data_IF_970824902035
#
_entry.id   IF_970824902035
#
_cell.length_a   1.000
_cell.length_b   1.000
_cell.length_c   1.000
_cell.angle_alpha   90.00
_cell.angle_beta   90.00
_cell.angle_gamma   90.00
#
_symmetry.space_group_name_H-M   'P 1'
#
loop_
_entity.id
_entity.type
_entity.pdbx_description
1 polymer ?
#
# COMPACT_ATOMS: atom_id res chain seq x y z
N UNK A 1 -50.32 -53.24 34.04
CA UNK A 1 -49.47 -52.49 33.60
C UNK A 1 -47.84 -52.84 32.91
N UNK A 2 -47.95 -52.55 31.74
CA UNK A 2 -46.57 -52.87 31.27
C UNK A 2 -46.34 -52.20 29.68
N UNK A 3 -47.25 -51.54 29.18
CA UNK A 3 -47.66 -51.15 27.81
C UNK A 3 -47.69 -49.64 27.44
N UNK A 4 -47.60 -48.56 28.96
CA UNK A 4 -47.66 -47.38 28.49
C UNK A 4 -46.37 -46.74 28.99
N UNK A 5 -45.54 -47.25 29.71
CA UNK A 5 -44.13 -47.24 30.15
C UNK A 5 -43.19 -46.60 28.07
N UNK A 6 -43.67 -47.52 27.38
CA UNK A 6 -42.85 -46.94 26.10
C UNK A 6 -43.64 -45.82 25.34
N UNK A 7 -44.72 -44.92 25.85
CA UNK A 7 -45.19 -44.50 25.16
C UNK A 7 -44.83 -42.81 25.85
N UNK A 8 -44.30 -42.46 26.94
CA UNK A 8 -43.78 -41.58 27.96
C UNK A 8 -42.19 -41.75 27.56
N UNK A 9 -41.26 -42.53 27.09
CA UNK A 9 -40.25 -42.31 26.38
C UNK A 9 -39.93 -41.88 25.13
N UNK A 10 -40.55 -42.10 24.42
CA UNK A 10 -40.96 -41.09 22.45
C UNK A 10 -40.70 -39.80 23.16
N UNK A 11 -41.87 -39.34 24.10
CA UNK A 11 -42.06 -38.04 23.70
C UNK A 11 -41.07 -37.01 24.71
N UNK A 12 -39.97 -37.70 24.97
CA UNK A 12 -38.52 -36.36 25.51
C UNK A 12 -37.69 -36.47 24.75
N UNK A 13 -37.82 -36.77 23.33
CA UNK A 13 -36.96 -37.14 22.24
C UNK A 13 -37.31 -36.35 21.32
N UNK A 14 -38.29 -35.10 21.40
CA UNK A 14 -38.22 -34.08 20.83
C UNK A 14 -38.16 -32.62 21.34
N UNK A 15 -37.47 -32.92 22.21
CA UNK A 15 -36.22 -31.79 22.92
C UNK A 15 -34.79 -31.52 21.92
N UNK A 16 -35.43 -31.51 20.17
CA UNK A 16 -33.98 -31.34 19.93
C UNK A 16 -33.71 -30.28 21.01
N UNK A 17 -32.07 -29.96 20.90
CA UNK A 17 -31.16 -28.88 21.35
C UNK A 17 -31.73 -27.73 20.24
N UNK A 18 -32.49 -26.99 20.16
CA UNK A 18 -32.09 -25.90 19.54
C UNK A 18 -31.00 -25.38 19.99
N UNK A 19 -29.43 -25.90 19.31
CA UNK A 19 -28.32 -25.18 19.13
C UNK A 19 -28.75 -23.60 18.97
N UNK A 20 -28.92 -22.71 20.01
CA UNK A 20 -29.42 -21.38 19.28
C UNK A 20 -27.70 -21.05 18.93
N UNK A 21 -27.89 -21.01 17.47
CA UNK A 21 -26.53 -20.27 17.78
C UNK A 21 -26.50 -19.04 17.57
N UNK A 22 -25.67 -18.59 18.10
CA UNK A 22 -25.48 -17.05 18.98
C UNK A 22 -24.95 -17.26 17.76
N UNK A 23 -25.37 -16.14 17.00
CA UNK A 23 -24.30 -15.65 15.74
C UNK A 23 -24.03 -14.27 16.34
N UNK A 24 -22.13 -14.36 16.40
CA UNK A 24 -21.61 -13.38 17.10
C UNK A 24 -21.45 -12.32 15.92
N UNK A 25 -22.38 -10.91 16.35
CA UNK A 25 -22.80 -10.20 15.54
C UNK A 25 -22.75 -8.69 16.40
N UNK A 26 -22.15 -7.70 16.70
CA UNK A 26 -21.44 -7.85 15.26
C UNK A 26 -19.61 -8.60 15.48
N UNK A 27 -19.25 -8.56 14.22
CA UNK A 27 -17.85 -9.60 14.13
C UNK A 27 -16.96 -9.20 13.01
N UNK A 28 -15.73 -9.78 13.09
CA UNK A 28 -15.11 -9.25 12.59
C UNK A 28 -13.46 -10.48 12.74
N UNK A 29 -13.67 -11.73 11.47
CA UNK A 29 -12.59 -12.63 11.31
C UNK A 29 -12.24 -12.95 10.08
N UNK A 30 -11.28 -13.28 10.12
CA UNK A 30 -10.40 -14.10 8.78
C UNK A 30 -9.46 -15.32 9.13
N UNK A 31 -9.25 -15.99 8.34
CA UNK A 31 -8.23 -17.43 8.69
C UNK A 31 -6.67 -16.61 7.43
N UNK A 32 -5.63 -16.51 8.83
CA UNK A 32 -4.32 -15.45 8.53
C UNK A 32 -3.67 -17.22 8.23
N UNK A 33 -3.10 -16.98 7.00
CA UNK A 33 -2.15 -18.61 6.72
C UNK A 33 -2.83 -19.92 7.51
N UNK A 34 -4.04 -19.71 7.22
CA UNK A 34 -5.10 -21.12 7.59
C UNK A 34 -5.43 -20.96 8.98
N UNK A 35 -4.94 -20.36 9.63
CA UNK A 35 -5.60 -20.09 10.76
C UNK A 35 -6.35 -19.42 11.41
N UNK A 36 -7.19 -19.22 12.28
CA UNK A 36 -8.28 -18.62 12.37
C UNK A 36 -7.66 -17.18 13.04
N UNK A 37 -8.20 -16.44 12.74
CA UNK A 37 -8.02 -14.53 13.30
C UNK A 37 -9.47 -14.13 13.18
N UNK A 38 -9.21 -13.99 14.63
CA UNK A 38 -10.99 -13.16 15.34
C UNK A 38 -10.49 -11.78 15.99
N UNK A 39 -11.01 -10.84 15.59
CA UNK A 39 -11.16 -9.00 16.48
C UNK A 39 -11.93 -9.41 17.75
N UNK A 40 -11.10 -8.91 18.84
CA UNK A 40 -11.87 -8.46 19.72
C UNK A 40 -12.58 -6.70 20.06
N UNK A 41 -11.51 -5.95 19.09
CA UNK A 41 -12.12 -4.57 18.75
C UNK A 41 -12.42 -4.24 17.32
N UNK A 42 -12.94 -3.82 16.70
CA UNK A 42 -13.35 -3.12 15.61
C UNK A 42 -14.04 -1.85 15.59
N UNK A 43 -13.59 -0.89 14.27
CA UNK A 43 -14.47 0.23 13.95
C UNK A 43 -14.44 0.29 12.64
N UNK A 44 -15.21 0.94 11.97
CA UNK A 44 -14.91 1.75 10.74
C UNK A 44 -15.12 3.10 10.55
N UNK A 45 -14.35 3.79 10.06
CA UNK A 45 -14.66 5.33 9.28
C UNK A 45 -14.63 5.43 8.16
N UNK A 46 -16.06 6.63 7.86
CA UNK A 46 -16.03 6.89 6.59
C UNK A 46 -15.83 8.53 6.52
N UNK A 47 -14.68 9.36 5.76
CA UNK A 47 -14.57 10.41 5.93
C UNK A 47 -14.99 11.39 4.91
N UNK A 48 -15.14 12.76 4.63
CA UNK A 48 -15.98 13.63 3.98
C UNK A 48 -15.26 13.13 2.25
N UNK A 49 -14.62 12.49 1.75
CA UNK A 49 -14.43 12.23 0.42
C UNK A 49 -14.96 10.66 0.49
N UNK A 50 -15.18 10.21 1.04
CA UNK A 50 -15.98 9.05 0.74
C UNK A 50 -15.44 7.89 1.32
N UNK A 51 -13.91 7.61 1.53
CA UNK A 51 -12.53 6.72 2.15
C UNK A 51 -13.05 6.28 3.14
N UNK A 52 -13.48 4.88 3.16
CA UNK A 52 -14.04 3.88 4.30
C UNK A 52 -12.72 3.37 4.13
N UNK A 53 -12.17 3.84 5.73
CA UNK A 53 -10.97 3.26 6.86
C UNK A 53 -11.81 2.15 7.68
N UNK A 54 -11.80 0.55 7.62
CA UNK A 54 -11.73 -0.45 8.85
C UNK A 54 -10.72 -0.43 9.45
N UNK A 55 -10.60 -0.65 10.80
CA UNK A 55 -9.79 -1.07 11.63
C UNK A 55 -9.84 -2.59 12.62
N UNK A 56 -9.06 -3.55 13.01
CA UNK A 56 -9.92 -4.69 13.42
C UNK A 56 -8.54 -5.14 14.55
N UNK A 57 -8.93 -5.35 15.59
CA UNK A 57 -7.65 -5.93 16.52
C UNK A 57 -8.11 -7.04 17.45
N UNK A 58 -6.85 -7.87 17.40
CA UNK A 58 -7.27 -8.94 18.34
C UNK A 58 -6.44 -8.71 19.60
N UNK A 59 -6.25 -7.99 20.39
CA UNK A 59 -4.95 -8.04 21.35
C UNK A 59 -3.60 -8.08 21.22
N UNK A 60 -3.02 -8.99 20.12
CA UNK A 60 -1.93 -8.69 19.55
C UNK A 60 -1.47 -8.37 18.16
N UNK A 61 -2.29 -8.07 17.25
CA UNK A 61 -2.09 -7.89 15.35
C UNK A 61 -3.62 -6.96 15.28
N UNK A 62 -3.35 -5.75 14.67
CA UNK A 62 -3.98 -4.75 13.98
C UNK A 62 -4.37 -4.97 12.82
N UNK A 63 -5.66 -5.31 11.94
CA UNK A 63 -6.13 -5.02 10.49
C UNK A 63 -6.48 -3.89 10.49
N UNK A 64 -5.81 -3.30 9.27
CA UNK A 64 -6.47 -2.14 8.72
C UNK A 64 -7.17 -2.12 6.99
N UNK A 65 -8.12 -2.17 6.82
CA UNK A 65 -9.05 -1.90 5.24
C UNK A 65 -8.84 -0.35 5.09
N UNK A 66 -8.56 -0.45 3.59
CA UNK A 66 -9.13 1.08 3.46
C UNK A 66 -9.52 0.90 1.88
N UNK A 67 -10.85 1.34 1.76
CA UNK A 67 -10.94 1.12 0.17
C UNK A 67 -11.40 2.78 0.07
N UNK A 68 -10.94 3.49 -1.15
CA UNK A 68 -11.16 4.78 -1.88
C UNK A 68 -11.79 4.33 -2.83
N UNK A 69 -13.12 5.73 -2.79
CA UNK A 69 -14.32 5.08 -3.78
C UNK A 69 -13.90 5.29 -5.53
N UNK A 70 -13.03 6.07 -5.42
CA UNK A 70 -12.26 6.06 -7.05
C UNK A 70 -11.79 4.31 -7.42
N UNK A 71 -11.80 3.57 -6.87
CA UNK A 71 -11.55 2.14 -6.99
C UNK A 71 -13.02 1.61 -6.96
N UNK A 72 -14.08 1.32 -7.07
CA UNK A 72 -14.81 0.98 -6.36
C UNK A 72 -15.64 0.40 -7.71
N UNK A 73 -15.87 -0.80 -8.07
CA UNK A 73 -15.68 -1.67 -9.23
C UNK A 73 -16.67 -2.86 -8.83
N UNK A 74 -17.68 -3.30 -9.51
CA UNK A 74 -18.04 -4.52 -9.64
C UNK A 74 -17.03 -5.67 -9.65
N UNK A 75 -17.71 -6.42 -8.77
CA UNK A 75 -17.22 -7.38 -7.83
C UNK A 75 -17.13 -8.84 -9.45
N UNK A 76 -15.43 -8.88 -9.47
CA UNK A 76 -15.43 -10.27 -10.23
C UNK A 76 -14.40 -11.05 -9.74
N UNK A 77 -14.01 -12.61 -10.03
CA UNK A 77 -13.25 -13.61 -9.32
C UNK A 77 -14.02 -14.01 -8.07
N UNK A 78 -13.12 -14.16 -7.14
CA UNK A 78 -13.68 -14.97 -6.28
C UNK A 78 -14.91 -14.34 -5.20
N UNK A 79 -15.63 -12.89 -5.74
CA UNK A 79 -16.44 -12.23 -5.29
C UNK A 79 -17.53 -12.45 -6.34
N UNK A 80 -17.56 -12.54 -7.33
CA UNK A 80 -18.50 -12.53 -8.38
C UNK A 80 -20.22 -12.46 -7.96
N UNK A 81 -20.26 -13.95 -7.62
CA UNK A 81 -21.82 -14.02 -6.97
C UNK A 81 -22.10 -13.40 -5.92
N UNK A 82 -21.66 -12.39 -5.06
CA UNK A 82 -21.68 -11.19 -4.20
C UNK A 82 -22.30 -10.31 -4.20
N UNK A 83 -23.33 -10.13 -3.98
CA UNK A 83 -23.80 -8.30 -3.95
C UNK A 83 -22.91 -7.71 -3.22
N UNK A 84 -22.27 -6.69 -3.82
CA UNK A 84 -21.84 -5.15 -3.05
C UNK A 84 -20.63 -4.57 -4.23
N UNK A 85 -20.27 -3.59 -3.33
CA UNK A 85 -18.76 -3.17 -4.70
C UNK A 85 -17.76 -3.53 -4.08
N UNK A 86 -16.28 -3.92 -5.41
CA UNK A 86 -15.49 -4.26 -4.77
C UNK A 86 -14.28 -3.69 -4.98
N UNK A 87 -13.25 -3.53 -4.35
CA UNK A 87 -12.27 -2.65 -4.15
C UNK A 87 -10.62 -3.45 -4.30
N UNK A 88 -10.03 -3.55 -5.24
CA UNK A 88 -8.91 -4.06 -5.64
C UNK A 88 -7.73 -3.34 -4.66
N UNK A 89 -7.12 -3.83 -3.81
CA UNK A 89 -6.11 -3.37 -3.04
C UNK A 89 -4.39 -3.36 -3.40
N UNK A 90 -4.40 -3.53 -4.76
CA UNK A 90 -3.04 -3.77 -4.78
C UNK A 90 -2.87 -2.84 -6.51
N UNK A 91 -1.97 -2.32 -6.24
CA UNK A 91 -1.83 -0.66 -7.52
C UNK A 91 -2.84 -0.16 -8.06
N UNK A 92 -3.65 0.43 -6.84
CA UNK A 92 -4.65 1.04 -6.39
C UNK A 92 -4.50 1.80 -5.43
N UNK A 93 -5.93 3.19 -5.04
CA UNK A 93 -5.76 3.81 -4.16
C UNK A 93 -5.51 3.17 -2.75
N UNK A 94 -6.88 2.08 -2.80
CA UNK A 94 -6.75 0.75 -1.93
C UNK A 94 -6.35 0.02 -1.06
N UNK A 95 -6.08 0.26 -0.15
CA UNK A 95 -5.08 -1.07 0.76
C UNK A 95 -5.32 -1.97 1.84
N UNK A 96 -4.83 -2.58 2.25
CA UNK A 96 -5.01 -3.19 3.06
C UNK A 96 -3.72 -3.38 4.12
N UNK A 97 -3.46 -3.76 5.49
CA UNK A 97 -2.26 -3.76 6.07
C UNK A 97 -2.57 -5.02 7.47
N UNK A 98 -1.63 -5.36 8.30
CA UNK A 98 -1.33 -5.79 9.09
C UNK A 98 -0.36 -5.26 9.82
N UNK A 99 -0.25 -5.42 11.44
CA UNK A 99 0.43 -4.89 12.15
C UNK A 99 0.48 -6.21 13.46
N UNK A 100 1.74 -7.06 13.14
CA UNK A 100 1.93 -8.46 13.84
C UNK A 100 2.31 -8.42 15.25
N UNK A 101 2.15 -9.35 15.77
CA UNK A 101 2.70 -9.55 17.31
C UNK A 101 3.94 -9.59 17.48
N UNK A 102 4.87 -9.38 16.41
CA UNK A 102 6.00 -8.79 16.35
C UNK A 102 6.38 -7.37 15.95
N UNK A 103 5.57 -6.70 16.33
CA UNK A 103 5.48 -5.42 15.65
C UNK A 103 5.99 -5.27 14.26
N UNK A 104 5.69 -5.91 13.45
CA UNK A 104 5.47 -6.21 11.62
C UNK A 104 4.99 -5.57 10.83
N UNK A 105 5.19 -5.03 10.44
CA UNK A 105 4.44 -4.06 9.58
C UNK A 105 3.97 -4.82 7.94
N UNK A 106 2.89 -4.89 7.56
CA UNK A 106 2.95 -5.79 5.94
C UNK A 106 1.63 -4.82 5.68
N UNK A 107 2.14 -4.51 4.41
CA UNK A 107 1.23 -3.75 3.58
C UNK A 107 0.71 -4.47 2.03
N UNK A 108 -0.28 -4.83 1.62
CA UNK A 108 -0.91 -4.87 0.12
C UNK A 108 0.10 -4.54 -0.90
N UNK A 109 0.78 -2.85 -0.31
CA UNK A 109 1.48 -1.92 -1.18
C UNK A 109 3.25 -2.28 -1.31
N UNK A 110 3.25 -3.34 -0.96
CA UNK A 110 4.76 -3.74 -0.33
C UNK A 110 5.10 -4.73 -1.70
N UNK A 111 6.10 -4.16 -2.27
CA UNK A 111 6.25 -5.50 -3.10
C UNK A 111 7.53 -6.63 -2.49
N UNK A 112 7.24 -7.64 -2.70
CA UNK A 112 8.11 -9.21 -2.52
C UNK A 112 8.93 -8.74 -3.16
N UNK A 113 10.01 -9.30 -2.11
CA UNK A 113 11.89 -9.10 -2.30
C UNK A 113 11.80 -10.10 -4.08
N UNK A 114 12.37 -10.21 -5.13
CA UNK A 114 12.37 -11.10 -5.63
C UNK A 114 12.82 -12.68 -5.47
N UNK A 115 13.55 -12.73 -4.58
CA UNK A 115 13.61 -14.06 -3.62
C UNK A 115 13.06 -15.16 -2.81
N UNK A 116 11.96 -14.42 -2.81
CA UNK A 116 10.47 -14.27 -1.91
C UNK A 116 9.19 -15.16 -2.76
N UNK A 117 9.96 -16.00 -3.70
CA UNK A 117 8.17 -16.65 -4.03
C UNK A 117 7.22 -17.11 -3.77
N UNK A 118 6.80 -16.22 -2.67
CA UNK A 118 4.83 -16.48 -2.21
C UNK A 118 4.14 -15.29 -2.36
N UNK A 119 3.41 -15.87 -3.87
CA UNK A 119 2.22 -15.19 -4.20
C UNK A 119 2.89 -13.86 -4.56
N UNK A 120 2.02 -13.26 -5.49
CA UNK A 120 2.47 -11.43 -5.90
C UNK A 120 1.19 -10.99 -4.67
N UNK A 121 1.52 -10.20 -4.44
CA UNK A 121 0.23 -8.88 -3.78
C UNK A 121 -0.95 -9.19 -4.95
N UNK A 122 -2.10 -9.43 -3.83
CA UNK A 122 -3.24 -9.80 -4.37
C UNK A 122 -4.34 -9.30 -2.97
N UNK A 123 -5.35 -9.15 -3.97
CA UNK A 123 -6.85 -8.72 -2.38
C UNK A 123 -7.59 -7.99 -2.88
N UNK A 124 -8.97 -8.27 -2.42
CA UNK A 124 -9.91 -7.13 -2.29
C UNK A 124 -11.00 -6.98 -1.44
N UNK A 125 -10.99 -5.71 -1.34
CA UNK A 125 -12.60 -5.60 -0.25
C UNK A 125 -13.52 -5.47 -0.97
N UNK A 126 -14.33 -6.42 -0.42
CA UNK A 126 -15.81 -6.59 -1.01
C UNK A 126 -16.84 -5.93 0.43
N UNK A 127 -17.25 -4.74 -0.25
CA UNK A 127 -18.49 -3.77 0.84
C UNK A 127 -19.65 -4.45 0.12
N UNK A 128 -20.25 -5.46 0.68
CA UNK A 128 -21.63 -5.83 0.66
C UNK A 128 -22.71 -4.97 1.15
N UNK A 129 -22.91 -4.53 2.09
CA UNK A 129 -23.75 -3.45 2.70
C UNK A 129 -23.40 -2.36 3.40
N UNK A 130 -23.42 -1.35 3.46
CA UNK A 130 -23.34 0.03 4.04
C UNK A 130 -24.81 0.67 4.61
N UNK A 131 -25.07 1.00 5.79
CA UNK A 131 -26.48 1.14 6.36
C UNK A 131 -26.01 2.48 7.57
N UNK A 132 -26.05 3.51 6.31
CA UNK A 132 -25.36 4.37 7.16
C UNK A 132 -26.72 4.97 8.02
N UNK A 133 -27.73 4.80 8.01
CA UNK A 133 -28.91 5.25 9.34
C UNK A 133 -28.65 4.20 10.12
N UNK A 134 -28.27 2.92 10.14
CA UNK A 134 -27.86 1.98 11.13
C UNK A 134 -25.97 2.71 11.50
N UNK A 135 -25.57 3.32 11.23
CA UNK A 135 -24.29 3.71 11.68
C UNK A 135 -23.37 2.16 11.23
N UNK A 136 -23.65 1.19 10.26
CA UNK A 136 -22.45 -0.08 10.03
C UNK A 136 -22.25 -0.56 8.91
N UNK A 137 -21.29 -0.93 8.88
CA UNK A 137 -21.13 -1.60 7.52
C UNK A 137 -20.42 -2.84 7.50
N UNK A 138 -21.20 -3.73 6.12
CA UNK A 138 -20.56 -5.60 6.45
C UNK A 138 -20.15 -5.94 5.41
N UNK A 139 -19.41 -6.56 5.26
CA UNK A 139 -18.67 -7.60 3.58
C UNK A 139 -16.93 -8.07 4.09
N UNK A 140 -16.58 -9.04 2.67
CA UNK A 140 -15.89 -9.77 3.16
C UNK A 140 -14.21 -9.07 2.17
N UNK A 141 -12.95 -9.76 2.81
CA UNK A 141 -12.25 -9.57 1.93
C UNK A 141 -11.14 -10.61 2.15
N UNK A 142 -10.29 -10.38 1.32
CA UNK A 142 -9.11 -11.66 1.12
C UNK A 142 -7.34 -10.57 0.98
N UNK A 143 -6.63 -10.69 1.58
CA UNK A 143 -5.49 -10.54 1.09
C UNK A 143 -4.07 -10.93 1.29
N UNK A 144 -3.06 -10.57 0.15
CA UNK A 144 -1.66 -10.94 0.64
C UNK A 144 -1.04 -9.79 0.91
N UNK A 145 -0.11 -9.31 1.87
CA UNK A 145 0.67 -8.43 2.27
C UNK A 145 2.04 -8.85 2.75
N UNK A 146 3.12 -7.72 2.49
CA UNK A 146 4.66 -8.00 2.60
C UNK A 146 5.03 -7.09 3.60
N UNK A 147 5.96 -7.58 4.36
CA UNK A 147 6.67 -6.41 5.00
C UNK A 147 7.57 -5.87 3.99
N UNK A 148 7.93 -4.62 4.50
CA UNK A 148 8.45 -3.20 4.02
C UNK A 148 9.61 -3.80 3.54
N UNK A 149 10.68 -5.13 3.89
CA UNK A 149 11.89 -5.99 2.86
C UNK A 149 11.22 -6.72 1.83
N UNK A 150 10.40 -6.95 1.82
CA UNK A 150 9.42 -8.27 0.84
C UNK A 150 9.51 -9.42 1.65
N UNK A 151 10.64 -9.75 2.53
CA UNK A 151 11.01 -10.59 2.61
C UNK A 151 10.35 -12.15 3.64
N UNK A 152 9.39 -11.14 4.36
CA UNK A 152 8.11 -12.17 4.93
C UNK A 152 6.59 -11.64 4.25
N UNK A 153 5.86 -12.82 4.15
CA UNK A 153 4.44 -12.44 3.89
C UNK A 153 3.45 -12.70 4.51
N UNK A 154 2.07 -12.27 5.04
CA UNK A 154 1.26 -13.01 5.32
C UNK A 154 0.07 -13.53 4.32
N UNK A 155 -1.19 -13.95 4.27
CA UNK A 155 -2.53 -14.47 4.26
C UNK A 155 -3.07 -14.43 4.99
N UNK A 156 -4.31 -12.98 4.15
CA UNK A 156 -5.90 -13.29 4.86
C UNK A 156 -6.50 -13.81 4.20
N UNK A 157 -7.32 -15.16 4.12
CA UNK A 157 -8.62 -15.46 3.11
C UNK A 157 -9.94 -15.51 4.28
N UNK A 158 -10.86 -15.97 3.12
CA UNK A 158 -12.13 -16.32 4.09
C UNK A 158 -12.34 -14.99 5.04
N UNK A 159 -12.09 -13.89 4.90
CA UNK A 159 -12.32 -12.59 5.81
C UNK A 159 -13.79 -12.05 5.79
N UNK A 160 -14.60 -11.88 6.93
CA UNK A 160 -15.69 -11.37 6.56
C UNK A 160 -15.85 -10.45 8.19
N UNK A 161 -16.66 -9.62 7.89
CA UNK A 161 -16.99 -8.49 8.80
C UNK A 161 -18.26 -7.88 8.55
N UNK A 162 -19.10 -7.84 9.98
CA UNK A 162 -20.46 -8.03 9.89
C UNK A 162 -21.10 -6.85 10.80
N UNK A 163 -21.49 -6.19 10.71
CA UNK A 163 -22.45 -5.00 11.31
C UNK A 163 -21.09 -4.53 12.25
N UNK A 164 -20.18 -3.95 11.38
CA UNK A 164 -18.81 -3.07 11.81
C UNK A 164 -19.16 -1.26 12.35
N UNK A 165 -19.03 -1.01 13.38
CA UNK A 165 -19.86 0.33 14.16
C UNK A 165 -19.40 1.36 12.96
N UNK A 166 -19.59 2.38 12.32
CA UNK A 166 -19.02 3.21 11.24
C UNK A 166 -19.51 4.77 11.75
N UNK A 167 -18.03 5.20 12.26
CA UNK A 167 -17.43 6.39 12.78
C UNK A 167 -17.45 7.45 11.88
N UNK A 168 -17.96 8.83 11.45
CA UNK A 168 -17.94 9.81 10.38
C UNK A 168 -18.90 10.36 9.72
N UNK A 169 -18.60 11.28 8.75
CA UNK A 169 -19.22 12.30 8.69
C UNK A 169 -20.23 11.72 7.12
N UNK A 170 -21.45 12.67 7.70
CA UNK A 170 -22.19 12.59 6.92
C UNK A 170 -23.29 11.11 6.53
N UNK A 171 -23.84 10.76 7.15
CA UNK A 171 -25.27 10.47 7.55
C UNK A 171 -26.06 11.82 6.51
N UNK A 172 -26.55 11.21 5.22
CA UNK A 172 -27.31 12.48 4.60
C UNK A 172 -28.55 11.88 5.32
N UNK A 173 -28.50 13.16 6.52
CA UNK A 173 -30.17 13.32 7.11
C UNK A 173 -30.46 12.88 8.73
N UNK A 174 -29.67 12.16 8.89
CA UNK A 174 -29.38 11.34 9.74
C UNK A 174 -28.38 11.66 11.25
N UNK A 175 -28.54 11.76 12.19
CA UNK A 175 -27.77 11.97 12.92
C UNK A 175 -27.03 10.95 13.76
N UNK A 176 -26.11 10.16 13.33
CA UNK A 176 -25.21 9.00 14.00
C UNK A 176 -24.64 9.81 15.04
N UNK A 177 -25.98 9.05 16.56
CA UNK A 177 -25.09 9.73 17.49
C UNK A 177 -23.88 8.39 18.07
N UNK A 178 -22.89 9.37 17.51
CA UNK A 178 -21.49 8.78 17.95
C UNK A 178 -20.94 8.68 19.17
N UNK A 179 -21.10 7.49 20.19
CA UNK A 179 -20.63 7.68 21.84
C UNK A 179 -19.32 8.03 21.62
N UNK A 180 -19.09 8.72 22.93
CA UNK A 180 -17.65 9.01 23.30
C UNK A 180 -16.82 8.07 23.14
N UNK A 181 -17.19 6.63 23.77
CA UNK A 181 -16.36 5.70 23.86
C UNK A 181 -16.23 5.00 22.56
N UNK A 182 -17.04 4.74 21.88
CA UNK A 182 -16.85 4.65 20.12
C UNK A 182 -15.74 5.46 19.50
N UNK A 183 -15.95 6.95 19.43
CA UNK A 183 -14.71 7.50 18.70
C UNK A 183 -13.22 7.29 19.37
N UNK A 184 -13.27 7.30 20.64
CA UNK A 184 -11.97 7.01 21.84
C UNK A 184 -11.82 4.98 21.32
N UNK A 185 -12.39 4.79 20.45
CA UNK A 185 -11.86 2.85 20.40
C UNK A 185 -11.71 3.21 19.05
N UNK A 186 -11.94 4.15 18.37
CA UNK A 186 -11.33 4.61 16.54
C UNK A 186 -10.15 5.32 16.58
N UNK A 187 -10.05 6.26 18.13
CA UNK A 187 -8.43 6.67 18.17
C UNK A 187 -7.80 5.40 18.08
N UNK A 188 -7.76 5.15 19.31
CA UNK A 188 -7.10 3.71 19.73
C UNK A 188 -6.39 3.14 18.83
N UNK A 189 -7.59 2.34 17.64
CA UNK A 189 -7.16 1.34 16.74
C UNK A 189 -6.55 2.29 15.66
N UNK A 190 -6.56 3.17 14.92
CA UNK A 190 -6.19 3.84 14.49
C UNK A 190 -4.59 4.78 14.65
N UNK A 191 -4.43 4.85 15.92
CA UNK A 191 -2.95 5.08 16.48
C UNK A 191 -2.31 4.16 16.15
N UNK A 192 -2.63 3.10 16.70
CA UNK A 192 -1.62 1.40 16.20
C UNK A 192 -1.04 1.53 15.05
N UNK A 193 -1.83 1.12 14.18
CA UNK A 193 -1.71 1.35 12.56
C UNK A 193 -0.59 2.54 12.09
N UNK A 194 -0.85 3.89 12.74
CA UNK A 194 -0.21 5.21 12.02
C UNK A 194 1.16 5.04 12.84
N UNK A 195 1.43 4.98 14.18
CA UNK A 195 2.67 5.17 14.67
C UNK A 195 3.62 3.69 14.45
N UNK A 196 2.64 2.84 13.99
CA UNK A 196 3.56 0.98 13.33
C UNK A 196 3.88 1.28 11.67
N UNK A 197 3.33 2.70 10.82
CA UNK A 197 3.94 3.06 9.87
C UNK A 197 4.65 3.64 9.30
N UNK A 198 5.67 3.52 8.56
CA UNK A 198 7.12 4.12 8.29
C UNK A 198 6.23 5.27 7.42
N UNK A 199 7.60 6.79 7.65
CA UNK A 199 7.03 7.83 7.57
C UNK A 199 7.70 7.93 5.73
N UNK A 200 7.95 6.52 4.97
CA UNK A 200 8.39 6.47 3.73
C UNK A 200 7.65 5.54 2.92
N UNK A 201 6.83 4.85 3.82
CA UNK A 201 5.50 3.99 3.05
C UNK A 201 4.87 4.89 2.12
N UNK A 202 4.12 4.11 1.31
CA UNK A 202 3.35 5.23 0.37
C UNK A 202 1.78 4.85 0.77
N UNK A 203 1.90 4.37 1.80
CA UNK A 203 0.15 4.50 2.54
C UNK A 203 0.23 5.54 3.52
N UNK A 204 1.46 6.29 4.40
CA UNK A 204 1.68 6.50 5.61
C UNK A 204 0.77 7.81 5.42
N UNK A 205 0.74 9.13 4.39
CA UNK A 205 -0.72 10.11 4.42
C UNK A 205 -1.82 9.62 4.78
N UNK A 206 -2.32 8.48 3.80
CA UNK A 206 -3.51 8.32 3.93
C UNK A 206 -4.06 7.46 5.72
N UNK A 207 -2.98 6.65 6.07
CA UNK A 207 -2.80 6.23 7.73
C UNK A 207 -3.44 7.23 8.62
N UNK A 208 -2.45 8.47 8.47
CA UNK A 208 -1.58 9.81 9.07
C UNK A 208 -3.46 10.30 8.94
N UNK A 209 -4.13 10.75 7.90
CA UNK A 209 -5.06 11.44 7.71
C UNK A 209 -6.44 10.18 8.26
N UNK A 210 -6.81 9.03 8.16
CA UNK A 210 -7.55 7.73 9.00
C UNK A 210 -7.32 8.74 10.28
N UNK A 211 -6.12 7.98 11.00
CA UNK A 211 -6.01 8.92 12.40
C UNK A 211 -6.19 9.99 12.64
N UNK A 212 -5.75 10.99 12.17
CA UNK A 212 -6.05 12.84 11.79
C UNK A 212 -8.25 12.97 12.36
N UNK A 213 -8.85 11.99 11.42
CA UNK A 213 -10.05 11.44 11.02
C UNK A 213 -10.75 11.29 12.08
N UNK A 214 -10.28 10.62 13.01
CA UNK A 214 -10.55 9.66 14.36
C UNK A 214 -10.45 10.64 15.46
N UNK A 215 -9.66 11.58 15.71
CA UNK A 215 -9.37 12.51 16.49
C UNK A 215 -10.33 13.71 16.20
N UNK A 216 -10.46 13.98 14.85
CA UNK A 216 -11.60 15.09 14.66
C UNK A 216 -13.69 14.37 15.14
N UNK A 217 -13.26 13.04 15.18
CA UNK A 217 -14.60 12.54 15.28
C UNK A 217 -14.55 12.21 17.14
N UNK A 218 -13.60 11.97 17.93
CA UNK A 218 -13.48 12.36 19.21
C UNK A 218 -13.28 13.83 19.71
N UNK A 219 -13.42 14.94 18.94
CA UNK A 219 -13.27 16.42 19.57
C UNK A 219 -15.13 16.16 19.39
N UNK A 220 -15.56 16.02 18.27
CA UNK A 220 -17.01 16.02 17.74
C UNK A 220 -17.82 15.47 19.12
N UNK A 221 -17.67 14.05 19.79
CA UNK A 221 -18.20 13.50 20.07
C UNK A 221 -18.12 13.47 21.94
N UNK A 222 -17.16 13.56 22.25
CA UNK A 222 -16.54 13.85 24.15
C UNK A 222 -16.56 15.42 24.12
N UNK A 223 -16.10 16.28 23.17
CA UNK A 223 -15.38 17.26 23.51
C UNK A 223 -13.74 17.66 23.71
N UNK A 224 -13.52 18.78 23.24
CA UNK A 224 -11.69 19.08 23.73
C UNK A 224 -11.98 20.49 24.49
N UNK A 225 -12.49 20.32 26.40
CA UNK A 225 -12.00 21.52 27.06
C UNK A 225 -10.59 21.15 27.34
N UNK A 226 -9.89 22.68 27.00
CA UNK A 226 -8.32 22.61 26.99
C UNK A 226 -7.85 23.09 25.78
N UNK A 227 -8.10 22.16 24.13
CA UNK A 227 -7.49 21.97 22.88
C UNK A 227 -6.49 21.15 23.02
N UNK A 228 -6.60 19.80 23.92
CA UNK A 228 -5.45 18.93 23.78
C UNK A 228 -5.19 18.36 22.74
N UNK A 229 -6.84 17.86 21.99
CA UNK A 229 -7.02 16.99 21.09
C UNK A 229 -6.75 18.10 20.00
N UNK A 230 -7.48 18.91 19.63
CA UNK A 230 -6.88 19.90 18.86
C UNK A 230 -5.42 20.21 18.36
N UNK A 231 -4.71 20.38 19.68
CA UNK A 231 -3.37 20.58 19.56
C UNK A 231 -2.61 19.44 18.79
N UNK A 232 -2.79 17.73 19.13
CA UNK A 232 -2.69 16.91 18.60
C UNK A 232 -2.64 16.95 16.78
N UNK A 233 -4.19 17.13 16.56
CA UNK A 233 -4.61 17.23 15.60
C UNK A 233 -3.26 18.25 14.53
N UNK A 234 -3.35 19.41 15.14
CA UNK A 234 -2.52 20.74 14.26
C UNK A 234 -1.26 20.44 14.47
N UNK A 235 -0.80 19.82 15.23
CA UNK A 235 1.28 19.15 15.36
C UNK A 235 1.08 17.87 14.29
N UNK A 236 -0.04 16.93 13.69
CA UNK A 236 0.53 15.56 13.03
C UNK A 236 0.50 16.34 11.41
N UNK A 237 1.87 15.66 10.85
CA UNK A 237 2.12 16.12 9.69
C UNK A 237 2.08 14.42 9.11
N UNK A 238 0.95 15.03 8.75
CA UNK A 238 0.68 13.79 7.37
C UNK A 238 1.57 13.47 6.07
N UNK A 239 2.31 14.86 5.75
CA UNK A 239 3.05 14.43 4.86
C UNK A 239 3.82 13.07 4.52
N UNK A 240 3.87 12.18 3.40
CA UNK A 240 4.89 11.44 3.95
C UNK A 240 6.55 11.98 3.05
N UNK A 241 7.12 11.16 3.70
CA UNK A 241 8.68 11.64 3.47
C UNK A 241 8.86 10.53 2.75
N UNK A 242 8.98 10.84 1.59
CA UNK A 242 8.90 10.59 -0.02
C UNK A 242 10.51 10.32 0.26
N UNK A 243 11.08 8.85 0.61
CA UNK A 243 12.76 8.81 0.31
C UNK A 243 13.47 8.30 -0.93
N UNK A 244 12.96 9.27 -1.52
CA UNK A 244 13.09 8.72 -3.15
C UNK A 244 14.18 8.55 -3.69
N UNK A 245 14.66 7.18 -3.77
CA UNK A 245 15.98 6.34 -3.86
C UNK A 245 16.02 7.20 -5.12
N UNK A 246 16.88 8.10 -5.62
CA UNK A 246 17.32 8.11 -7.45
C UNK A 246 18.62 7.69 -7.03
N UNK A 247 19.36 6.94 -7.49
CA UNK A 247 20.85 7.06 -8.28
C UNK A 247 20.48 5.67 -9.47
N UNK A 248 21.87 6.26 -10.24
CA UNK A 248 22.15 5.60 -11.20
C UNK A 248 24.14 5.25 -10.73
N UNK A 249 23.72 3.68 -11.13
CA UNK A 249 25.06 3.25 -10.62
C UNK A 249 25.99 2.80 -12.12
N UNK A 250 27.10 2.85 -12.03
CA UNK A 250 27.47 2.42 -13.60
C UNK A 250 29.47 2.23 -12.84
N UNK A 251 29.87 1.47 -13.58
CA UNK A 251 31.20 0.64 -13.47
C UNK A 251 32.10 1.48 -14.70
N UNK A 252 32.89 2.30 -14.18
CA UNK A 252 33.82 3.44 -15.69
C UNK A 252 35.23 3.04 -15.40
N UNK A 253 35.28 1.83 -16.55
CA UNK A 253 36.63 1.40 -16.42
C UNK A 253 37.41 0.68 -15.68
N UNK A 254 36.42 -0.50 -15.17
CA UNK A 254 36.49 -1.24 -13.72
C UNK A 254 36.22 0.21 -12.46
N UNK A 255 35.89 0.83 -12.22
CA UNK A 255 35.87 1.72 -11.00
C UNK A 255 34.58 2.19 -11.06
N UNK A 256 33.89 1.96 -9.98
CA UNK A 256 31.97 2.18 -9.65
C UNK A 256 32.18 3.80 -9.79
N UNK A 257 31.18 3.72 -10.33
CA UNK A 257 30.37 5.11 -9.87
C UNK A 257 28.74 5.43 -9.32
N UNK A 258 28.37 6.64 -9.03
CA UNK A 258 27.30 6.80 -8.33
C UNK A 258 26.60 8.01 -8.53
N UNK A 259 25.76 8.11 -9.17
CA UNK A 259 25.28 9.91 -9.44
C UNK A 259 23.47 9.83 -8.53
N UNK A 260 23.81 10.28 -7.51
CA UNK A 260 22.44 10.63 -6.60
C UNK A 260 21.78 11.73 -6.14
N UNK A 261 22.68 12.66 -6.75
CA UNK A 261 22.26 13.88 -6.38
C UNK A 261 21.61 15.19 -7.40
N UNK A 262 20.69 15.93 -6.86
CA UNK A 262 19.86 17.03 -7.84
C UNK A 262 19.36 16.59 -9.00
N UNK A 263 18.22 15.32 -9.04
CA UNK A 263 17.79 14.76 -10.22
C UNK A 263 16.61 15.91 -10.55
N UNK A 264 16.56 15.41 -12.26
CA UNK A 264 15.79 16.27 -12.77
C UNK A 264 15.09 15.70 -13.80
N UNK A 265 13.70 15.17 -13.81
CA UNK A 265 12.80 14.42 -14.83
C UNK A 265 11.69 16.29 -15.47
N UNK A 266 12.23 16.34 -16.76
CA UNK A 266 11.41 17.36 -16.82
C UNK A 266 10.60 17.05 -18.40
N UNK A 267 9.54 16.99 -18.17
CA UNK A 267 8.39 16.46 -19.74
C UNK A 267 8.36 18.07 -20.76
N UNK A 268 8.77 17.51 -21.77
CA UNK A 268 8.48 18.67 -23.04
C UNK A 268 7.97 17.62 -24.11
N UNK A 269 6.78 17.79 -23.93
CA UNK A 269 5.67 17.44 -25.24
C UNK A 269 5.48 16.15 -25.16
N UNK A 270 6.08 14.68 -25.23
CA UNK A 270 6.01 13.54 -24.92
C UNK A 270 7.44 12.76 -24.82
N UNK A 271 8.66 13.60 -24.63
CA UNK A 271 9.69 13.24 -24.34
C UNK A 271 10.28 14.01 -22.85
N UNK A 272 10.80 12.92 -21.68
CA UNK A 272 11.45 13.34 -20.92
C UNK A 272 12.68 13.28 -20.88
N UNK A 273 13.17 14.78 -20.38
CA UNK A 273 15.03 14.27 -20.32
C UNK A 273 15.14 14.34 -18.86
N UNK A 274 16.21 13.07 -18.47
CA UNK A 274 16.51 13.09 -17.31
C UNK A 274 18.26 13.48 -17.10
N UNK A 275 18.04 13.98 -15.90
CA UNK A 275 19.71 14.52 -15.85
C UNK A 275 19.56 14.03 -13.63
N UNK A 276 20.97 13.32 -14.01
CA UNK A 276 21.17 12.97 -12.21
C UNK A 276 22.76 13.31 -11.89
N UNK A 277 22.71 13.93 -10.81
CA UNK A 277 24.43 14.12 -10.48
C UNK A 277 24.83 13.57 -9.44
N UNK A 278 26.30 13.76 -9.39
CA UNK A 278 27.15 13.21 -8.73
C UNK A 278 26.82 13.96 -7.34
N UNK A 279 26.45 13.60 -6.17
CA UNK A 279 26.41 14.48 -4.92
C UNK A 279 27.77 14.63 -4.60
N UNK A 280 28.79 14.36 -4.83
CA UNK A 280 30.55 14.64 -4.40
C UNK A 280 30.70 15.57 -5.58
N UNK A 281 30.55 15.93 -6.94
CA UNK A 281 31.00 16.80 -7.64
C UNK A 281 30.00 17.41 -8.66
N UNK A 282 30.85 17.58 -9.85
CA UNK A 282 29.58 18.31 -10.90
C UNK A 282 29.26 17.28 -12.18
N UNK A 283 29.79 16.08 -11.97
CA UNK A 283 29.90 15.00 -12.82
C UNK A 283 27.95 14.15 -12.96
N UNK A 284 27.64 13.82 -13.58
CA UNK A 284 26.10 13.88 -13.87
C UNK A 284 26.10 12.51 -15.20
N UNK A 285 24.99 11.80 -14.98
CA UNK A 285 24.03 11.32 -16.25
C UNK A 285 22.75 12.05 -17.07
N UNK A 286 22.65 12.08 -18.29
CA UNK A 286 21.70 12.57 -18.79
C UNK A 286 21.26 11.39 -20.06
N UNK A 287 19.85 11.52 -20.22
CA UNK A 287 19.18 10.95 -21.69
C UNK A 287 17.87 11.36 -21.47
N UNK A 288 17.70 11.19 -22.68
CA UNK A 288 16.28 11.15 -23.26
C UNK A 288 15.40 10.11 -23.61
N UNK A 289 14.23 10.23 -22.89
CA UNK A 289 12.83 8.97 -23.13
C UNK A 289 11.72 9.32 -23.30
N UNK A 290 11.00 8.63 -24.57
CA UNK A 290 9.70 8.77 -24.50
C UNK A 290 8.65 8.77 -23.43
N UNK A 291 7.66 9.42 -23.40
CA UNK A 291 7.01 8.88 -21.91
C UNK A 291 6.18 7.31 -22.58
N UNK A 292 6.17 6.61 -21.30
CA UNK A 292 5.64 5.76 -20.90
C UNK A 292 6.26 4.17 -22.02
N UNK A 293 7.28 4.28 -22.27
CA UNK A 293 8.06 3.63 -23.31
C UNK A 293 9.22 2.67 -22.28
N UNK A 294 9.23 1.27 -22.67
CA UNK A 294 9.90 0.59 -22.18
C UNK A 294 10.45 -0.05 -23.14
N UNK A 295 11.80 -0.81 -23.14
CA UNK A 295 12.24 -1.89 -23.98
C UNK A 295 13.99 -1.46 -24.39
N UNK A 296 14.39 -2.05 -24.86
CA UNK A 296 15.95 -1.62 -25.33
C UNK A 296 16.42 -0.77 -26.62
N UNK A 297 17.05 0.35 -26.37
CA UNK A 297 17.79 0.96 -27.00
C UNK A 297 16.76 2.35 -27.90
N UNK A 298 15.82 2.27 -26.83
CA UNK A 298 15.12 3.37 -26.33
C UNK A 298 14.99 5.13 -26.24
N UNK A 299 16.54 5.22 -25.38
CA UNK A 299 16.72 6.00 -25.01
C UNK A 299 17.42 6.81 -25.98
N UNK A 300 17.65 8.47 -26.42
CA UNK A 300 18.27 8.74 -26.86
C UNK A 300 19.29 10.08 -26.03
N UNK A 301 20.02 11.04 -26.78
CA UNK A 301 20.89 12.64 -26.03
C UNK A 301 21.58 11.49 -24.85
N UNK A 302 22.08 10.56 -24.85
CA UNK A 302 22.93 9.87 -23.27
C UNK A 302 23.68 10.65 -23.45
N UNK A 303 24.24 11.07 -22.50
CA UNK A 303 25.86 11.39 -21.76
C UNK A 303 25.75 11.41 -20.62
N UNK A 304 26.98 11.07 -20.56
CA UNK A 304 27.64 10.82 -18.74
C UNK A 304 28.84 11.80 -18.88
N UNK A 305 28.87 12.88 -18.18
CA UNK A 305 30.11 13.48 -17.62
C UNK A 305 30.98 12.89 -16.69
N UNK A 306 32.11 12.64 -16.49
CA UNK A 306 33.70 11.88 -16.16
C UNK A 306 34.37 12.91 -15.76
N UNK A 307 34.59 13.58 -14.57
CA UNK A 307 35.29 14.78 -14.01
C UNK A 307 35.09 16.02 -14.65
N UNK A 308 34.20 16.19 -15.24
CA UNK A 308 34.04 17.41 -16.29
C UNK A 308 33.85 17.54 -17.54
N UNK A 309 34.24 16.16 -17.95
CA UNK A 309 34.07 15.56 -19.72
C UNK A 309 33.11 14.52 -19.77
N UNK A 310 32.35 15.35 -20.93
CA UNK A 310 31.24 14.38 -21.95
C UNK A 310 31.62 13.71 -22.82
N UNK A 311 31.14 12.33 -22.47
CA UNK A 311 30.77 10.91 -23.29
C UNK A 311 30.06 10.64 -23.74
N UNK A 312 29.47 10.41 -24.62
CA UNK A 312 28.50 10.01 -25.89
C UNK A 312 28.72 8.86 -26.07
N UNK A 313 27.94 7.73 -26.51
CA UNK A 313 27.55 6.41 -27.26
C UNK A 313 28.14 6.66 -28.52
N UNK A 314 29.11 5.70 -28.39
CA UNK A 314 29.67 5.19 -29.57
C UNK A 314 29.22 4.14 -30.66
N UNK A 315 29.07 4.04 -31.61
CA UNK A 315 28.40 2.80 -32.00
C UNK A 315 29.42 1.69 -32.79
N UNK A 316 29.63 0.17 -32.68
CA UNK A 316 30.55 -0.84 -33.16
C UNK A 316 31.43 -0.67 -32.81
N UNK A 317 31.97 -0.69 -31.32
CA UNK A 317 33.16 -0.60 -30.44
C UNK A 317 33.21 -2.71 -30.18
N UNK A 318 33.84 -2.93 -31.28
CA UNK A 318 34.03 -4.34 -31.11
C UNK A 318 35.15 -4.81 -29.88
N UNK A 319 35.78 -3.88 -29.10
CA UNK A 319 36.62 -4.61 -27.83
C UNK A 319 35.93 -3.95 -26.37
N UNK A 320 35.22 -3.19 -26.55
CA UNK A 320 34.62 -2.65 -25.45
C UNK A 320 32.86 -2.87 -25.13
N UNK A 321 32.19 -3.12 -26.47
CA UNK A 321 30.79 -3.51 -26.28
C UNK A 321 29.87 -2.34 -27.11
N UNK A 322 28.76 -2.47 -27.80
CA UNK A 322 28.05 -1.58 -28.55
C UNK A 322 27.02 -0.96 -27.36
N UNK A 323 27.26 0.11 -27.33
CA UNK A 323 25.85 1.09 -26.29
C UNK A 323 25.02 0.47 -26.47
N UNK A 324 24.45 0.03 -25.54
CA UNK A 324 22.88 -0.63 -25.16
C UNK A 324 22.56 0.17 -24.11
N UNK A 325 20.90 0.06 -24.01
CA UNK A 325 20.17 0.51 -23.00
C UNK A 325 19.12 0.03 -23.13
N UNK A 326 18.23 -0.80 -21.83
CA UNK A 326 17.16 -1.37 -21.64
C UNK A 326 16.14 -0.59 -20.34
N UNK A 327 14.97 -0.23 -20.71
CA UNK A 327 14.03 0.28 -19.87
C UNK A 327 12.87 -0.54 -19.35
N UNK A 328 13.07 -0.95 -18.29
CA UNK A 328 11.81 -1.98 -17.43
C UNK A 328 11.18 -1.08 -16.99
N UNK A 329 10.94 0.56 -16.36
CA UNK A 329 10.07 1.12 -16.15
C UNK A 329 10.20 2.44 -16.44
N UNK A 330 9.18 2.68 -16.85
CA UNK A 330 8.61 4.28 -17.24
C UNK A 330 7.80 5.38 -17.14
N UNK A 331 7.25 5.39 -15.72
CA UNK A 331 5.93 5.62 -15.76
C UNK A 331 5.92 7.18 -14.78
N UNK A 332 4.88 7.64 -14.47
CA UNK A 332 4.65 9.23 -13.58
C UNK A 332 5.54 9.63 -12.30
N UNK A 333 6.64 8.49 -12.00
CA UNK A 333 7.03 8.23 -10.87
C UNK A 333 8.51 7.41 -10.56
N UNK A 334 8.04 6.65 -11.46
CA UNK A 334 9.80 6.25 -11.96
C UNK A 334 10.18 5.95 -13.48
N UNK A 335 11.94 5.54 -13.42
CA UNK A 335 12.15 5.14 -14.51
C UNK A 335 13.19 4.66 -13.99
N UNK A 336 13.10 3.11 -14.46
CA UNK A 336 14.20 1.81 -14.08
C UNK A 336 14.99 1.33 -15.22
N UNK A 337 16.03 1.36 -15.42
CA UNK A 337 16.93 0.35 -16.23
C UNK A 337 18.33 -0.27 -16.47
N UNK A 338 18.51 -0.88 -17.09
CA UNK A 338 20.66 -0.74 -17.53
C UNK A 338 20.73 -0.35 -18.68
N UNK A 339 21.80 0.04 -18.62
CA UNK A 339 23.08 0.75 -19.72
C UNK A 339 24.72 -0.22 -19.30
N UNK A 340 24.83 -0.15 -20.33
CA UNK A 340 26.44 -0.81 -20.70
C UNK A 340 27.08 -0.21 -22.12
N UNK A 341 28.40 -0.36 -22.45
CA UNK A 341 28.82 -0.24 -23.65
C UNK A 341 29.75 0.57 -23.60
N UNK A 342 29.94 1.26 -24.88
CA UNK A 342 31.68 2.30 -25.30
C UNK A 342 30.75 3.37 -25.00
N UNK A 343 31.59 4.43 -24.55
CA UNK A 343 31.57 6.18 -24.59
C UNK A 343 32.24 6.77 -24.91
N UNK A 344 32.64 7.96 -25.81
CA UNK A 344 33.86 8.88 -26.08
C UNK A 344 33.62 10.11 -25.98
N UNK A 345 34.43 11.22 -26.02
CA UNK A 345 35.11 12.14 -25.64
C UNK A 345 34.98 12.72 -27.13
N UNK A 346 34.37 13.40 -27.56
CA UNK A 346 34.23 13.44 -29.41
C UNK A 346 35.35 15.29 -29.45
N UNK A 347 35.82 15.39 -28.31
CA UNK A 347 37.06 15.98 -28.41
C UNK A 347 38.24 15.30 -29.25
N UNK A 348 37.90 13.64 -29.20
CA UNK A 348 38.92 13.10 -29.31
C UNK A 348 39.88 12.42 -27.96
N UNK A 349 39.18 12.03 -26.79
CA UNK A 349 39.58 11.46 -26.02
C UNK A 349 39.49 9.96 -26.12
N UNK A 350 39.96 9.13 -25.11
CA UNK A 350 40.00 7.39 -25.11
C UNK A 350 38.52 7.06 -25.12
N UNK A 351 38.33 6.03 -25.77
CA UNK A 351 37.26 5.52 -25.42
C UNK A 351 36.88 5.10 -24.07
N UNK A 352 36.00 5.25 -23.44
CA UNK A 352 35.58 4.73 -22.03
C UNK A 352 34.62 3.43 -22.10
N UNK A 353 34.71 2.60 -21.35
CA UNK A 353 33.76 1.78 -21.03
C UNK A 353 33.37 1.40 -20.37
N UNK A 354 31.53 1.46 -20.03
CA UNK A 354 30.58 1.16 -19.45
C UNK A 354 29.73 0.00 -19.09
N UNK A 355 30.30 -0.72 -17.59
CA UNK A 355 29.51 -1.96 -17.05
C UNK A 355 28.55 -1.92 -16.26
N UNK A 356 27.95 -2.94 -16.17
CA UNK A 356 27.07 -2.90 -15.04
C UNK A 356 26.15 -1.67 -14.73
N UNK A 357 25.66 -0.59 -15.59
CA UNK A 357 24.97 0.33 -15.99
C UNK A 357 23.68 0.08 -15.03
N UNK A 358 23.13 0.77 -14.11
CA UNK A 358 22.15 0.70 -13.58
C UNK A 358 21.48 1.98 -13.31
N UNK A 359 19.86 1.98 -13.44
CA UNK A 359 18.98 3.40 -13.94
C UNK A 359 17.90 2.85 -12.70
N UNK A 360 17.49 3.79 -11.47
CA UNK A 360 17.06 3.22 -10.64
C UNK A 360 16.41 4.84 -9.60
N UNK A 361 15.59 5.14 -10.57
CA UNK A 361 15.26 7.02 -10.30
C UNK A 361 13.74 6.71 -9.85
N UNK A 362 13.37 7.35 -8.64
CA UNK A 362 11.93 7.69 -8.28
C UNK A 362 11.55 8.97 -8.06
N UNK A 363 11.01 9.49 -8.45
CA UNK A 363 10.63 11.04 -8.39
C UNK A 363 9.15 11.55 -8.56
#
# INVERSE_FOLDING_TARGET
MKKIIVLFLITFAFFRCGEEVEFNTPSFSAKKDGNIWEAVSYTANLDNSGVLTIVAFNNFETITLVAFPSDASLCTGVFQDNVGSCYEVVENASFATLLDVDEVFYSTSNEPDETVQVYPPAGVINLRDINLEEGVVSGEFYFNAFSNSGLSAVNFNEGFFHNVPLIGAVAVGGSTNISCDSAENSVNATSITYNATPTNDPQYEDICNAYRTALLNKISSCGDPGGTIQDMVDALDCTATTTLTTSIEVEVDGTDRVFNANESVTLIGTTKTVIVEDAANTDYVQFDIEEGQTGTDIVSNFVININGVNHEPIPGNMTLGEFTTTITTNSNTAIQGTFSGAVNDYNGGQDVGLSMGVIDINY
#
